data_IF_221439436428
#
_entry.id   IF_221439436428
#
_cell.length_a   1.000
_cell.length_b   1.000
_cell.length_c   1.000
_cell.angle_alpha   90.00
_cell.angle_beta   90.00
_cell.angle_gamma   90.00
#
_symmetry.space_group_name_H-M   'P 1'
#
loop_
_entity.id
_entity.type
_entity.pdbx_description
1 polymer ?
#
# COMPACT_ATOMS: atom_id res chain seq x y z
N UNK A 1 17.40 -11.26 0.24
CA UNK A 1 16.72 -10.14 -0.32
C UNK A 1 17.06 -8.99 0.93
N UNK A 2 16.49 -9.81 2.30
CA UNK A 2 16.61 -8.69 3.31
C UNK A 2 18.14 -7.71 3.35
N UNK A 3 19.45 -9.08 3.44
CA UNK A 3 20.53 -8.53 3.47
C UNK A 3 21.47 -7.84 3.05
N UNK A 4 20.68 -8.24 1.41
CA UNK A 4 21.06 -7.50 0.27
C UNK A 4 20.75 -5.75 0.90
N UNK A 5 19.45 -5.95 0.91
CA UNK A 5 18.88 -4.37 1.44
C UNK A 5 19.85 -4.03 2.43
N UNK A 6 19.96 -4.17 3.42
CA UNK A 6 20.82 -4.01 4.31
C UNK A 6 22.21 -3.70 4.31
N UNK A 7 23.06 -4.07 3.17
CA UNK A 7 24.23 -3.82 2.52
C UNK A 7 24.36 -2.96 2.16
N UNK A 8 23.42 -2.35 1.00
CA UNK A 8 23.20 -1.05 0.26
C UNK A 8 22.65 0.08 1.26
N UNK A 9 21.79 -0.07 2.33
CA UNK A 9 21.87 0.67 3.12
C UNK A 9 23.17 1.00 3.86
N UNK A 10 23.98 -0.05 4.46
CA UNK A 10 25.47 1.09 4.73
C UNK A 10 26.30 1.49 3.93
N UNK A 11 26.30 0.65 2.67
CA UNK A 11 27.25 1.75 1.53
C UNK A 11 26.43 3.23 1.59
N UNK A 12 25.07 3.51 1.49
CA UNK A 12 24.72 4.75 1.32
C UNK A 12 24.99 5.33 2.53
N UNK A 13 24.80 4.71 3.20
CA UNK A 13 25.19 5.63 4.49
C UNK A 13 26.52 6.20 5.28
N UNK A 14 27.13 5.41 4.96
CA UNK A 14 28.97 5.72 4.43
C UNK A 14 29.47 6.92 3.77
N UNK A 15 28.50 6.80 2.66
CA UNK A 15 28.55 7.92 1.31
C UNK A 15 27.70 9.16 1.61
N UNK A 16 26.76 8.87 2.35
CA UNK A 16 26.41 10.66 3.35
C UNK A 16 26.90 11.05 4.42
N UNK A 17 27.59 9.78 4.97
CA UNK A 17 28.86 10.46 6.11
C UNK A 17 29.59 11.01 5.39
N UNK A 18 30.37 10.65 4.09
CA UNK A 18 31.29 11.26 3.64
C UNK A 18 30.84 12.53 3.11
N UNK A 19 29.71 12.65 2.79
CA UNK A 19 29.07 14.01 1.95
C UNK A 19 29.23 15.04 3.14
N UNK A 20 28.51 14.76 4.11
CA UNK A 20 28.80 15.38 5.58
C UNK A 20 30.29 15.84 6.04
N UNK A 21 30.92 15.18 5.77
CA UNK A 21 32.50 15.42 6.15
C UNK A 21 33.04 16.44 4.94
N UNK A 22 32.85 16.44 4.23
CA UNK A 22 33.38 17.07 2.72
C UNK A 22 33.03 18.27 2.29
N UNK A 23 31.45 18.88 2.81
CA UNK A 23 30.63 19.76 2.97
C UNK A 23 30.89 20.88 4.28
N UNK A 24 31.62 19.87 5.44
CA UNK A 24 32.11 20.75 6.84
C UNK A 24 33.61 21.16 6.28
N UNK A 25 34.02 20.16 5.64
CA UNK A 25 35.48 21.00 5.11
C UNK A 25 35.94 21.87 4.27
N UNK A 26 34.91 21.79 3.45
CA UNK A 26 34.14 22.99 2.28
C UNK A 26 33.80 23.83 2.98
N UNK A 27 33.25 24.17 3.84
CA UNK A 27 32.76 25.54 4.46
C UNK A 27 33.62 25.95 5.71
N UNK A 28 34.32 24.58 5.83
CA UNK A 28 35.76 25.46 6.65
C UNK A 28 36.97 26.45 5.90
N UNK A 29 36.90 25.93 5.01
CA UNK A 29 38.34 26.36 3.97
C UNK A 29 37.11 27.33 3.39
N UNK A 30 35.95 28.04 3.06
CA UNK A 30 35.23 29.20 2.64
C UNK A 30 35.09 29.83 3.74
N UNK A 31 35.28 29.84 5.02
CA UNK A 31 35.14 30.73 6.45
C UNK A 31 36.51 31.29 5.89
N UNK A 32 37.80 30.51 6.25
CA UNK A 32 39.37 30.79 6.05
C UNK A 32 39.52 31.70 4.87
N UNK A 33 38.94 31.33 3.48
CA UNK A 33 39.25 32.46 2.24
C UNK A 33 38.52 33.84 2.46
N UNK A 34 37.21 33.43 3.10
CA UNK A 34 36.64 35.53 3.23
C UNK A 34 36.87 35.74 4.72
N UNK A 35 37.96 35.25 5.24
CA UNK A 35 38.59 35.80 6.48
C UNK A 35 36.99 36.16 7.64
N UNK A 36 35.71 35.20 7.53
CA UNK A 36 34.58 35.38 7.78
C UNK A 36 34.81 35.20 9.93
N UNK A 37 35.69 34.28 9.96
CA UNK A 37 36.13 34.15 11.50
C UNK A 37 36.74 35.59 12.03
N UNK A 38 37.01 36.08 11.19
CA UNK A 38 37.86 37.80 11.77
C UNK A 38 36.84 38.32 12.10
N UNK A 39 35.83 38.56 10.99
CA UNK A 39 34.91 40.15 10.87
C UNK A 39 34.17 39.09 11.89
N UNK A 40 33.68 38.37 12.09
CA UNK A 40 32.93 37.46 12.95
C UNK A 40 33.19 38.10 14.52
N UNK A 41 34.79 37.52 14.86
CA UNK A 41 35.39 37.62 16.07
C UNK A 41 35.59 39.19 16.61
N UNK A 42 35.33 40.00 15.23
CA UNK A 42 35.33 41.83 15.88
C UNK A 42 34.12 42.52 16.22
N UNK A 43 32.97 42.20 15.38
CA UNK A 43 31.74 41.86 15.86
C UNK A 43 31.61 41.52 17.75
N UNK A 44 31.96 39.95 17.64
CA UNK A 44 31.73 39.56 18.68
C UNK A 44 32.24 40.19 19.97
N UNK A 45 33.44 40.82 19.50
CA UNK A 45 34.14 42.05 20.54
C UNK A 45 33.32 42.70 21.06
N UNK A 46 32.65 43.48 19.96
CA UNK A 46 31.89 45.27 19.97
C UNK A 46 30.77 44.57 20.86
N UNK A 47 30.45 43.15 20.72
CA UNK A 47 28.94 42.94 21.43
C UNK A 47 29.51 42.33 22.80
N UNK A 48 30.50 42.25 23.24
CA UNK A 48 30.80 41.70 24.41
C UNK A 48 30.78 40.41 24.96
N UNK A 49 30.36 39.48 24.40
CA UNK A 49 30.24 38.09 24.66
C UNK A 49 31.36 37.24 23.51
N UNK A 50 31.85 36.49 24.53
CA UNK A 50 32.89 35.28 23.70
C UNK A 50 32.63 34.18 23.70
N UNK A 51 33.39 34.04 22.21
CA UNK A 51 32.94 32.65 21.77
C UNK A 51 31.54 32.49 20.44
N UNK A 52 30.95 33.27 20.59
CA UNK A 52 29.56 33.53 19.83
C UNK A 52 30.41 32.90 18.31
N UNK A 53 31.72 33.94 17.68
CA UNK A 53 32.05 33.77 15.99
C UNK A 53 32.72 32.42 15.95
N UNK A 54 32.28 31.73 17.04
CA UNK A 54 33.15 30.17 16.76
C UNK A 54 31.63 29.34 16.46
N UNK A 55 30.55 29.93 17.14
CA UNK A 55 29.53 29.01 17.89
C UNK A 55 28.55 28.96 16.55
N UNK A 56 28.86 30.26 15.96
CA UNK A 56 27.10 30.61 15.28
C UNK A 56 27.87 29.87 13.67
N UNK A 57 28.49 30.11 13.12
CA UNK A 57 29.14 29.36 11.96
C UNK A 57 29.07 27.92 12.21
N UNK A 58 29.38 27.50 13.15
CA UNK A 58 29.21 25.88 12.86
C UNK A 58 28.19 24.98 13.24
N UNK A 59 27.25 25.96 14.38
CA UNK A 59 25.65 26.01 14.25
C UNK A 59 25.16 25.77 12.82
N UNK A 60 25.31 27.04 12.22
CA UNK A 60 25.08 27.44 10.65
C UNK A 60 25.17 25.94 9.73
N UNK A 61 26.39 25.40 9.84
CA UNK A 61 26.72 24.30 9.04
C UNK A 61 26.03 22.70 9.61
N UNK A 62 26.25 22.81 10.82
CA UNK A 62 25.44 21.60 11.22
C UNK A 62 23.77 22.00 10.97
N UNK A 63 23.55 23.19 10.75
CA UNK A 63 21.63 23.06 10.12
C UNK A 63 21.43 22.78 8.94
N UNK A 64 22.32 23.10 8.04
CA UNK A 64 22.44 22.76 6.41
C UNK A 64 22.33 21.67 6.26
N UNK A 65 24.10 20.34 7.08
CA UNK A 65 24.10 19.46 7.10
C UNK A 65 23.09 18.32 7.63
N UNK A 66 22.58 18.93 8.00
CA UNK A 66 20.79 18.13 9.02
C UNK A 66 19.69 18.27 7.75
N UNK A 67 19.70 19.68 7.12
CA UNK A 67 18.60 19.74 6.51
C UNK A 67 18.88 18.75 5.38
N UNK A 68 19.71 18.71 4.74
CA UNK A 68 20.09 17.84 3.34
C UNK A 68 20.15 16.42 3.70
N UNK A 69 20.49 15.76 4.58
CA UNK A 69 20.59 14.56 5.58
C UNK A 69 19.39 13.95 5.63
N UNK A 70 18.29 14.76 6.31
CA UNK A 70 17.14 15.01 6.82
C UNK A 70 16.45 14.39 5.50
N UNK A 71 16.50 15.42 4.24
CA UNK A 71 15.87 15.30 2.86
C UNK A 71 15.94 13.79 2.52
N UNK A 72 17.31 13.72 2.50
CA UNK A 72 17.94 12.19 1.90
C UNK A 72 16.88 11.34 2.26
N UNK A 73 16.72 11.41 3.54
CA UNK A 73 16.82 10.04 4.27
C UNK A 73 14.99 10.23 4.22
N UNK A 74 14.53 11.33 4.21
CA UNK A 74 13.54 10.92 3.74
C UNK A 74 12.78 10.40 2.30
N UNK A 75 13.62 11.04 1.27
CA UNK A 75 13.70 10.25 0.10
C UNK A 75 13.47 8.95 -0.18
N UNK A 76 14.69 8.57 0.55
CA UNK A 76 14.55 6.89 1.17
C UNK A 76 13.85 6.25 2.11
N UNK A 77 13.02 6.54 3.05
CA UNK A 77 11.92 6.41 3.49
C UNK A 77 10.64 6.49 2.48
N UNK A 78 10.36 7.18 1.71
CA UNK A 78 9.18 6.97 0.99
C UNK A 78 9.65 5.89 -0.03
N UNK A 79 10.56 5.85 -0.97
CA UNK A 79 10.97 4.84 -1.67
C UNK A 79 10.69 3.21 -1.04
N UNK A 80 11.23 3.16 0.15
CA UNK A 80 11.19 2.05 0.77
C UNK A 80 9.38 1.47 1.20
N UNK A 81 8.53 2.87 1.75
CA UNK A 81 7.41 2.85 1.67
C UNK A 81 6.37 2.33 0.77
N UNK A 82 7.00 2.94 -0.27
CA UNK A 82 6.15 2.60 -1.87
C UNK A 82 6.69 0.75 -1.71
N UNK A 83 7.54 0.53 -2.47
CA UNK A 83 8.35 -0.90 -2.16
C UNK A 83 7.31 -1.89 -1.36
N UNK A 84 7.25 -1.39 0.33
CA UNK A 84 6.89 -2.69 1.46
C UNK A 84 5.27 -2.48 1.02
N UNK A 85 4.72 -1.43 0.23
CA UNK A 85 3.58 -1.14 -0.31
C UNK A 85 2.80 -2.25 -1.70
N UNK A 86 4.02 -2.04 -2.57
CA UNK A 86 4.07 -3.44 -3.41
C UNK A 86 4.42 -4.91 -3.31
N UNK A 87 5.11 -4.74 -2.30
CA UNK A 87 4.84 -6.23 -1.84
C UNK A 87 3.92 -6.74 -0.63
N UNK A 88 3.32 -5.66 -0.51
CA UNK A 88 1.54 -5.84 0.74
C UNK A 88 0.88 -5.80 -0.55
N UNK A 89 1.14 -6.49 -1.68
CA UNK A 89 -0.51 -6.44 -2.43
C UNK A 89 -1.31 -7.66 -2.42
N UNK A 90 -0.89 -9.18 -1.70
CA UNK A 90 -1.29 -10.10 -1.34
C UNK A 90 -1.93 -10.08 0.02
N UNK A 91 -2.96 -10.46 0.35
CA UNK A 91 -3.17 -10.87 1.55
C UNK A 91 -3.04 -12.03 2.40
N UNK A 92 -2.30 -11.87 3.39
CA UNK A 92 -1.79 -13.26 3.99
C UNK A 92 -2.50 -14.30 4.66
N UNK A 93 -3.83 -13.58 5.10
CA UNK A 93 -4.78 -14.82 5.39
C UNK A 93 -5.52 -16.11 4.11
N UNK A 94 -5.74 -15.21 2.89
CA UNK A 94 -6.09 -15.99 2.00
C UNK A 94 -5.19 -15.94 0.64
N UNK A 95 -4.10 -15.61 0.86
CA UNK A 95 -3.31 -15.72 -0.36
C UNK A 95 -3.43 -14.81 -1.72
N UNK A 96 -4.88 -13.98 -1.70
CA UNK A 96 -5.21 -13.67 -2.53
C UNK A 96 -4.45 -11.75 -2.26
N UNK A 97 -4.79 -11.16 -3.89
CA UNK A 97 -4.84 -10.19 -4.21
C UNK A 97 -5.47 -9.29 -2.93
N UNK A 98 -5.07 -8.50 -2.47
CA UNK A 98 -5.89 -7.75 -1.82
C UNK A 98 -6.38 -6.02 -2.26
N UNK A 99 -7.05 -5.59 -1.67
CA UNK A 99 -7.74 -4.38 -2.13
C UNK A 99 -7.05 -3.38 -2.65
N UNK A 100 -5.77 -3.26 -2.17
CA UNK A 100 -4.64 -2.54 -3.39
C UNK A 100 -4.44 -2.72 -4.23
N UNK A 101 -4.25 -4.43 -4.66
CA UNK A 101 -3.86 -4.67 -5.94
C UNK A 101 -5.05 -4.62 -6.28
N UNK A 102 -6.41 -4.81 -6.26
CA UNK A 102 -7.83 -4.06 -7.07
C UNK A 102 -7.66 -3.09 -7.62
N UNK A 103 -7.07 -2.09 -6.55
CA UNK A 103 -7.53 -0.96 -7.16
C UNK A 103 -6.07 -0.25 -8.28
N UNK A 104 -4.96 -0.77 -8.08
CA UNK A 104 -4.34 -1.19 -9.18
C UNK A 104 -4.40 -1.30 -10.29
N UNK A 105 -4.70 -2.71 -10.74
CA UNK A 105 -5.67 -2.98 -11.74
C UNK A 105 -6.70 -2.72 -12.30
N UNK A 106 -7.55 -1.92 -11.68
CA UNK A 106 -8.44 -1.09 -11.90
C UNK A 106 -8.20 0.11 -13.14
N UNK A 107 -7.15 0.46 -12.09
CA UNK A 107 -6.53 2.20 -12.46
C UNK A 107 -5.87 1.48 -14.00
N UNK A 108 -4.74 0.55 -14.56
CA UNK A 108 -4.31 -0.29 -15.92
C UNK A 108 -4.94 -0.32 -16.57
N UNK A 109 -6.82 -1.20 -16.48
CA UNK A 109 -7.65 -0.90 -17.35
C UNK A 109 -8.06 -0.11 -17.86
N UNK A 110 -7.98 0.92 -17.03
CA UNK A 110 -8.64 2.15 -17.31
C UNK A 110 -7.49 2.97 -17.90
N UNK A 111 -6.03 3.43 -17.77
CA UNK A 111 -5.07 3.62 -18.81
C UNK A 111 -4.99 2.83 -19.87
N UNK A 112 -5.35 1.63 -19.88
CA UNK A 112 -5.20 0.89 -21.54
C UNK A 112 -7.02 1.07 -22.60
N UNK A 113 -7.79 1.69 -21.55
CA UNK A 113 -8.97 1.32 -22.17
C UNK A 113 -9.29 -0.22 -22.36
N UNK A 114 -9.38 -0.93 -21.44
CA UNK A 114 -9.87 -2.13 -21.47
C UNK A 114 -10.97 -1.98 -21.43
N UNK A 115 -12.53 -1.56 -21.55
CA UNK A 115 -13.56 -2.12 -20.92
C UNK A 115 -14.29 -2.91 -22.03
N UNK A 116 -15.56 -3.04 -22.00
CA UNK A 116 -15.88 -3.07 -19.94
C UNK A 116 -15.18 -3.98 -19.57
N UNK A 117 -15.71 -3.59 -18.21
CA UNK A 117 -15.32 -4.65 -16.72
C UNK A 117 -16.35 -4.94 -16.02
N UNK A 118 -16.85 -6.65 -16.04
CA UNK A 118 -17.46 -6.70 -14.86
C UNK A 118 -17.09 -6.85 -13.47
N UNK A 119 -17.22 -6.09 -12.27
CA UNK A 119 -17.29 -6.38 -10.88
C UNK A 119 -18.58 -6.99 -10.25
N UNK A 120 -17.91 -7.76 -9.43
CA UNK A 120 -18.92 -8.26 -8.28
C UNK A 120 -18.29 -8.08 -7.10
N UNK A 121 -18.76 -7.64 -6.48
CA UNK A 121 -18.83 -7.65 -4.95
C UNK A 121 -20.08 -8.74 -3.99
N UNK A 122 -18.89 -9.85 -3.58
CA UNK A 122 -18.83 -11.25 -2.71
C UNK A 122 -19.41 -10.81 -1.46
N UNK A 123 -20.09 -10.98 -0.48
CA UNK A 123 -20.62 -11.13 0.61
C UNK A 123 -20.73 -12.25 1.66
N UNK A 124 -19.74 -12.47 2.57
CA UNK A 124 -20.33 -13.92 3.02
C UNK A 124 -20.58 -14.03 4.65
N UNK A 125 -22.10 -14.11 4.76
CA UNK A 125 -22.64 -14.42 5.81
C UNK A 125 -22.37 -15.40 6.60
N UNK A 126 -22.05 -14.85 8.20
CA UNK A 126 -21.74 -15.57 9.23
C UNK A 126 -20.16 -16.17 9.77
N UNK A 127 -19.43 -15.09 8.77
CA UNK A 127 -17.79 -15.43 9.30
C UNK A 127 -17.52 -14.82 9.80
N UNK A 128 -17.95 -14.30 10.69
CA UNK A 128 -18.27 -13.55 12.20
C UNK A 128 -18.23 -14.16 13.57
N UNK A 129 -19.12 -15.04 13.52
CA UNK A 129 -19.59 -16.22 14.05
C UNK A 129 -18.78 -17.60 14.07
N UNK A 130 -18.13 -17.82 12.86
CA UNK A 130 -17.04 -18.93 12.93
C UNK A 130 -16.00 -18.34 13.41
N UNK A 131 -15.29 -16.85 13.25
CA UNK A 131 -13.95 -16.24 14.21
C UNK A 131 -14.38 -16.45 15.53
N UNK A 132 -15.97 -15.78 16.45
CA UNK A 132 -16.09 -16.04 17.55
C UNK A 132 -16.06 -17.39 17.85
N UNK A 133 -16.94 -18.19 17.51
CA UNK A 133 -16.89 -19.50 17.88
C UNK A 133 -16.11 -20.67 17.99
N UNK A 134 -15.30 -20.61 16.56
CA UNK A 134 -14.25 -21.65 16.78
C UNK A 134 -12.92 -21.47 16.10
N UNK A 135 -12.82 -19.75 16.31
CA UNK A 135 -11.36 -19.33 16.00
C UNK A 135 -11.23 -19.01 15.28
N UNK A 136 -9.63 -18.26 15.09
CA UNK A 136 -9.00 -18.22 13.59
C UNK A 136 -8.69 -18.89 12.90
N UNK A 137 -8.12 -20.34 13.38
CA UNK A 137 -7.15 -21.43 12.24
C UNK A 137 -8.33 -21.90 11.51
N UNK A 138 -9.96 -22.02 12.54
CA UNK A 138 -11.01 -22.32 11.66
C UNK A 138 -11.55 -21.82 10.80
N UNK A 139 -11.72 -20.80 10.62
CA UNK A 139 -12.08 -19.70 9.84
C UNK A 139 -10.78 -19.87 8.46
N UNK A 140 -9.84 -19.59 8.56
CA UNK A 140 -8.39 -19.72 7.53
C UNK A 140 -9.07 -21.14 6.36
N UNK A 141 -9.18 -22.19 7.03
CA UNK A 141 -9.83 -23.27 6.38
C UNK A 141 -11.03 -23.02 5.93
N UNK A 142 -12.03 -22.21 6.39
CA UNK A 142 -13.46 -22.18 6.06
C UNK A 142 -13.31 -21.34 4.68
N UNK A 143 -12.69 -19.88 4.90
CA UNK A 143 -12.22 -19.52 4.05
C UNK A 143 -11.63 -19.76 2.40
N UNK A 144 -10.39 -20.74 2.71
CA UNK A 144 -9.66 -21.57 1.50
C UNK A 144 -11.25 -22.27 0.80
N UNK A 145 -11.55 -23.17 1.65
CA UNK A 145 -12.76 -24.07 0.95
C UNK A 145 -13.93 -23.04 0.32
N UNK A 146 -14.41 -22.02 0.79
CA UNK A 146 -15.15 -20.77 -0.01
C UNK A 146 -13.88 -20.33 -1.03
N UNK A 147 -13.27 -20.10 -1.23
CA UNK A 147 -12.17 -19.73 -2.40
C UNK A 147 -12.22 -20.75 -3.41
N UNK A 148 -12.11 -21.84 -3.21
CA UNK A 148 -12.09 -23.05 -4.30
C UNK A 148 -13.39 -23.16 -5.07
N UNK A 149 -14.40 -22.83 -4.04
CA UNK A 149 -15.90 -23.05 -4.29
C UNK A 149 -15.94 -21.75 -5.65
N UNK A 150 -15.98 -20.50 -5.10
CA UNK A 150 -15.72 -19.22 -5.77
C UNK A 150 -14.95 -19.63 -7.29
N UNK A 151 -13.53 -19.78 -7.12
CA UNK A 151 -12.50 -20.49 -7.95
C UNK A 151 -12.95 -21.09 -9.43
N UNK A 152 -13.70 -22.30 -9.04
CA UNK A 152 -14.46 -22.85 -9.60
C UNK A 152 -15.67 -22.40 -10.86
N UNK A 153 -16.53 -21.44 -10.65
CA UNK A 153 -17.58 -20.82 -11.31
C UNK A 153 -16.09 -19.65 -12.51
N UNK A 154 -15.13 -19.46 -11.67
CA UNK A 154 -14.69 -18.43 -12.43
C UNK A 154 -13.52 -18.94 -13.71
N UNK A 155 -13.32 -18.07 -14.57
CA UNK A 155 -12.12 -18.30 -16.18
C UNK A 155 -10.81 -17.86 -15.93
N UNK A 156 -9.78 -18.82 -16.30
CA UNK A 156 -8.56 -17.94 -16.52
C UNK A 156 -8.36 -16.53 -16.07
N UNK A 157 -9.38 -15.57 -17.07
CA UNK A 157 -8.83 -14.40 -17.02
C UNK A 157 -9.30 -13.28 -16.30
N UNK A 158 -10.29 -14.12 -14.94
CA UNK A 158 -10.71 -13.01 -13.88
C UNK A 158 -10.36 -13.46 -12.83
N UNK A 159 -10.28 -12.64 -11.98
CA UNK A 159 -9.43 -12.34 -10.81
C UNK A 159 -10.29 -12.35 -9.24
N UNK A 160 -9.93 -13.02 -8.33
CA UNK A 160 -10.56 -13.32 -7.03
C UNK A 160 -9.78 -12.21 -6.12
N UNK A 161 -10.18 -11.08 -5.49
CA UNK A 161 -8.98 -10.24 -4.86
C UNK A 161 -10.08 -10.38 -3.43
N UNK A 162 -9.50 -10.56 -2.05
CA UNK A 162 -10.05 -9.75 -0.82
C UNK A 162 -10.39 -8.58 -0.57
N UNK A 163 -11.24 -8.32 -0.30
CA UNK A 163 -11.90 -6.45 -0.13
C UNK A 163 -11.96 -6.17 1.56
N UNK A 164 -12.59 -6.79 2.33
CA UNK A 164 -12.69 -6.64 3.29
C UNK A 164 -13.54 -7.68 4.72
N UNK A 165 -13.06 -7.99 5.56
CA UNK A 165 -13.62 -8.58 6.73
C UNK A 165 -15.00 -9.76 6.19
N UNK A 166 -14.74 -10.12 5.21
CA UNK A 166 -15.86 -11.45 4.59
C UNK A 166 -16.19 -11.11 3.13
N UNK A 167 -15.69 -10.26 2.75
CA UNK A 167 -15.46 -9.43 1.07
C UNK A 167 -14.87 -10.07 0.30
N UNK A 168 -15.17 -10.02 -0.77
CA UNK A 168 -14.66 -10.52 -1.55
C UNK A 168 -14.84 -9.90 -3.42
N UNK A 169 -13.96 -9.47 -3.94
CA UNK A 169 -14.49 -8.72 -5.11
C UNK A 169 -14.04 -9.42 -6.58
N UNK A 170 -15.05 -9.71 -7.51
CA UNK A 170 -14.04 -10.21 -8.74
C UNK A 170 -14.17 -9.63 -9.97
N UNK A 171 -13.09 -9.43 -10.24
CA UNK A 171 -12.58 -8.31 -11.52
C UNK A 171 -12.88 -9.66 -12.62
N UNK A 172 -13.84 -8.96 -13.40
CA UNK A 172 -13.79 -9.75 -14.55
C UNK A 172 -13.66 -8.86 -16.15
N UNK A 173 -12.73 -9.00 -16.41
CA UNK A 173 -12.04 -8.01 -17.39
C UNK A 173 -13.32 -8.35 -19.21
N UNK A 174 -13.85 -7.91 -19.90
CA UNK A 174 -14.34 -8.07 -20.80
C UNK A 174 -15.86 -8.38 -21.03
N UNK A 175 -16.65 -8.43 -19.33
CA UNK A 175 -17.69 -8.68 -19.03
C UNK A 175 -18.69 -7.63 -19.30
N UNK A 176 -19.19 -7.78 -19.62
CA UNK A 176 -20.66 -6.91 -20.18
C UNK A 176 -21.98 -7.06 -18.73
N UNK A 177 -22.88 -6.20 -18.42
CA UNK A 177 -23.70 -6.67 -17.76
C UNK A 177 -24.61 -7.92 -18.21
N UNK A 178 -24.69 -8.47 -18.45
CA UNK A 178 -25.92 -9.88 -18.80
C UNK A 178 -24.48 -10.49 -18.14
N UNK A 179 -23.33 -11.09 -18.35
CA UNK A 179 -22.42 -11.76 -18.02
C UNK A 179 -22.35 -11.68 -16.52
N UNK A 180 -22.17 -10.46 -15.92
CA UNK A 180 -21.57 -9.81 -14.89
C UNK A 180 -22.70 -10.59 -13.86
N UNK A 181 -24.41 -10.16 -14.55
CA UNK A 181 -25.05 -10.70 -13.43
C UNK A 181 -25.71 -12.29 -13.66
N UNK A 182 -25.22 -12.85 -14.63
CA UNK A 182 -25.25 -14.71 -14.68
C UNK A 182 -24.41 -15.04 -13.85
N UNK A 183 -23.02 -14.35 -13.97
CA UNK A 183 -21.87 -15.02 -13.26
C UNK A 183 -22.51 -14.42 -11.32
N UNK A 184 -23.01 -13.28 -11.58
CA UNK A 184 -23.99 -13.15 -9.99
C UNK A 184 -24.65 -14.04 -9.69
N UNK A 185 -25.50 -14.55 -10.23
CA UNK A 185 -26.70 -15.72 -10.05
C UNK A 185 -26.41 -16.69 -9.86
N UNK A 186 -24.67 -17.51 -10.22
CA UNK A 186 -24.37 -18.48 -10.80
C UNK A 186 -23.63 -18.39 -8.94
N UNK A 187 -22.88 -17.46 -8.82
CA UNK A 187 -22.14 -17.53 -7.32
C UNK A 187 -23.23 -17.16 -5.82
N UNK A 188 -24.77 -16.34 -6.38
CA UNK A 188 -25.08 -16.76 -5.35
C UNK A 188 -26.16 -18.17 -5.05
N UNK A 189 -26.19 -19.08 -6.08
CA UNK A 189 -26.33 -20.33 -6.32
C UNK A 189 -25.83 -21.34 -5.81
N UNK A 190 -24.11 -20.45 -4.94
CA UNK A 190 -23.26 -21.39 -4.07
C UNK A 190 -24.03 -21.21 -2.78
N UNK A 191 -24.81 -22.62 -2.62
CA UNK A 191 -24.96 -22.83 -1.44
C UNK A 191 -24.32 -23.82 -0.50
N UNK A 192 -23.65 -23.51 0.11
CA UNK A 192 -22.41 -24.50 1.28
C UNK A 192 -23.39 -24.97 1.83
N UNK A 193 -23.41 -26.28 1.74
CA UNK A 193 -24.26 -27.73 2.23
C UNK A 193 -24.11 -27.47 4.25
N UNK A 194 -24.90 -27.16 4.63
CA UNK A 194 -24.87 -27.08 6.39
C UNK A 194 -23.89 -28.71 6.86
N UNK A 195 -23.79 -29.68 6.10
CA UNK A 195 -23.11 -31.02 6.46
C UNK A 195 -21.48 -30.40 6.44
N UNK A 196 -21.25 -30.24 5.57
CA UNK A 196 -19.74 -29.89 5.02
C UNK A 196 -18.91 -28.75 6.12
N UNK A 197 -19.17 -27.71 6.59
CA UNK A 197 -18.77 -26.58 7.49
C UNK A 197 -19.62 -26.57 9.08
N UNK A 198 -19.13 -27.96 9.48
CA UNK A 198 -19.50 -27.33 10.92
C UNK A 198 -20.86 -27.49 11.53
N UNK A 199 -21.64 -27.79 10.63
CA UNK A 199 -22.97 -27.67 11.17
C UNK A 199 -23.37 -26.24 10.67
N UNK A 200 -22.95 -25.19 10.36
CA UNK A 200 -23.00 -23.54 10.13
C UNK A 200 -23.56 -23.61 8.54
N UNK A 201 -24.51 -22.82 7.99
CA UNK A 201 -25.03 -21.81 7.13
C UNK A 201 -24.69 -20.66 6.61
N UNK A 202 -23.40 -20.78 5.66
CA UNK A 202 -23.24 -19.22 5.13
C UNK A 202 -24.09 -19.28 3.71
N UNK A 203 -24.13 -18.28 3.54
CA UNK A 203 -25.29 -17.30 2.81
C UNK A 203 -24.58 -16.42 1.60
N UNK A 204 -24.49 -16.66 0.64
CA UNK A 204 -23.83 -15.38 -0.07
C UNK A 204 -24.37 -14.29 -0.51
N UNK A 205 -24.19 -13.11 -0.11
CA UNK A 205 -25.02 -12.19 -0.74
C UNK A 205 -24.39 -11.25 -2.10
N UNK A 206 -24.75 -11.05 -3.03
CA UNK A 206 -23.65 -10.67 -4.59
C UNK A 206 -24.14 -9.34 -4.54
N UNK A 207 -23.37 -8.16 -4.95
CA UNK A 207 -23.86 -6.96 -5.81
C UNK A 207 -23.11 -7.34 -7.02
N UNK A 208 -23.83 -6.56 -8.31
CA UNK A 208 -22.52 -6.69 -9.38
C UNK A 208 -23.36 -5.51 -9.96
N UNK A 209 -22.05 -4.64 -10.84
CA UNK A 209 -22.04 -3.81 -11.66
C UNK A 209 -20.79 -4.13 -12.77
N UNK A 210 -21.36 -3.41 -14.16
CA UNK A 210 -20.41 -3.55 -15.49
C UNK A 210 -20.07 -2.16 -15.39
N UNK A 211 -18.51 -1.78 -15.77
CA UNK A 211 -17.78 -0.71 -16.04
C UNK A 211 -17.75 -0.58 -17.44
N UNK A 212 -18.13 0.89 -18.12
CA UNK A 212 -17.34 0.92 -19.55
C UNK A 212 -16.92 2.47 -19.66
N UNK A 213 -16.78 3.05 -18.62
CA UNK A 213 -15.71 3.75 -18.71
C UNK A 213 -14.95 4.58 -17.13
N UNK A 214 -14.16 5.31 -17.04
CA UNK A 214 -14.03 6.10 -16.08
C UNK A 214 -14.63 6.82 -14.88
N UNK A 215 -15.74 7.60 -15.52
CA UNK A 215 -16.89 8.06 -14.56
C UNK A 215 -17.65 6.89 -13.59
N UNK A 216 -17.58 5.60 -14.57
CA UNK A 216 -18.19 4.66 -13.65
C UNK A 216 -17.50 3.81 -12.69
N UNK A 217 -15.96 4.25 -12.78
CA UNK A 217 -15.29 3.67 -12.19
C UNK A 217 -14.85 4.32 -10.57
N UNK A 218 -15.33 5.71 -10.31
CA UNK A 218 -14.88 6.29 -9.31
C UNK A 218 -15.97 6.33 -8.16
N UNK A 219 -17.57 5.65 -8.45
CA UNK A 219 -18.81 5.51 -7.31
C UNK A 219 -18.59 4.10 -7.42
N UNK A 220 -18.49 3.02 -8.40
CA UNK A 220 -18.81 1.87 -8.67
C UNK A 220 -18.06 0.89 -6.79
N UNK A 221 -17.52 1.14 -6.25
CA UNK A 221 -17.60 0.29 -4.99
C UNK A 221 -18.56 1.22 -4.07
N UNK A 222 -19.02 2.39 -4.14
CA UNK A 222 -19.66 2.85 -3.33
C UNK A 222 -21.31 1.90 -3.85
N UNK A 223 -21.28 2.18 -4.90
CA UNK A 223 -22.67 1.62 -5.73
C UNK A 223 -22.86 0.16 -5.46
N UNK A 224 -21.74 -0.50 -5.49
CA UNK A 224 -21.62 -2.30 -5.16
C UNK A 224 -22.42 -2.22 -3.73
N UNK A 225 -21.96 -1.64 -2.50
CA UNK A 225 -21.47 -1.68 -1.27
C UNK A 225 -23.16 -1.20 -1.10
N UNK A 226 -24.16 -0.35 -1.74
CA UNK A 226 -25.29 0.15 -1.57
C UNK A 226 -26.44 -0.83 -1.98
N UNK A 227 -25.80 -2.12 -2.68
CA UNK A 227 -26.32 -3.10 -3.47
C UNK A 227 -26.70 -4.25 -2.51
N UNK A 228 -25.60 -4.58 -1.24
CA UNK A 228 -25.37 -5.81 -0.71
C UNK A 228 -26.51 -4.70 0.78
N UNK A 229 -26.74 -3.94 0.83
CA UNK A 229 -27.39 -3.29 2.22
C UNK A 229 -28.61 -3.78 2.27
#
# INVERSE_FOLDING_TARGET
>A
MIDQIKQQIRKRMFWDLVSLVLLFAASYILFLVFNVIDWLHTISHEVGINGIAEIIPTLCVLAVGFSIFSYRRWQDTRAFSLYAEELSMIDPMTNLPNRRAVQRILNQINAKKEYPVGVLLVDIEGLEIIRSKLGQTVLEHVMIEILYHISKHLTGEQLVAYWQAGQFVCLCPGFDNKETHLLKQKLEGISMNREKLLGLSLAFSCAASSVYNKAELENLFTDLEEQLI
#
